data_IF_985486446662
#
_entry.id   IF_985486446662
#
_cell.length_a   1.000
_cell.length_b   1.000
_cell.length_c   1.000
_cell.angle_alpha   90.00
_cell.angle_beta   90.00
_cell.angle_gamma   90.00
#
_symmetry.space_group_name_H-M   'P 1'
#
loop_
_entity.id
_entity.type
_entity.pdbx_description
1 polymer ?
#
# COMPACT_ATOMS: atom_id res chain seq x y z
N UNK A 1 16.98 0.43 5.71
CA UNK A 1 18.17 -0.90 4.60
C UNK A 1 18.55 0.25 3.25
N UNK A 2 19.25 -0.49 2.31
CA UNK A 2 19.60 -0.29 1.67
C UNK A 2 19.55 -1.17 0.12
N UNK A 3 19.54 -0.84 -0.71
CA UNK A 3 19.32 -1.24 -2.16
C UNK A 3 20.37 -0.57 -3.02
N UNK A 4 21.33 -1.68 -3.10
CA UNK A 4 22.57 -0.83 -4.18
C UNK A 4 22.50 -1.67 -5.11
N UNK A 5 23.72 -1.11 -5.92
CA UNK A 5 24.29 -2.41 -7.15
C UNK A 5 25.44 -3.09 -6.34
N UNK A 6 25.50 -4.54 -6.51
CA UNK A 6 26.89 -5.15 -5.82
C UNK A 6 27.21 -5.50 -7.30
N UNK A 7 28.46 -6.64 -6.75
CA UNK A 7 29.37 -6.93 -7.67
C UNK A 7 28.85 -8.24 -8.48
N UNK A 8 27.56 -8.42 -8.00
CA UNK A 8 26.43 -9.66 -8.74
C UNK A 8 25.50 -9.21 -8.99
N UNK A 9 25.51 -8.13 -8.76
CA UNK A 9 23.97 -7.72 -9.36
C UNK A 9 23.16 -6.58 -8.15
N UNK A 10 22.07 -6.33 -8.52
CA UNK A 10 21.40 -5.36 -6.74
C UNK A 10 21.28 -6.94 -5.76
N UNK A 11 21.14 -6.18 -4.42
CA UNK A 11 22.01 -6.34 -3.22
C UNK A 11 20.86 -5.12 -2.73
N UNK A 12 20.74 -6.16 -1.09
CA UNK A 12 19.65 -5.16 -0.26
C UNK A 12 20.36 -5.77 0.72
N UNK A 13 20.92 -4.73 1.74
CA UNK A 13 21.61 -4.65 3.11
C UNK A 13 20.67 -4.17 4.09
N UNK A 14 20.73 -4.51 5.37
CA UNK A 14 20.49 -3.50 6.24
C UNK A 14 21.25 -2.54 6.72
N UNK A 15 21.05 -1.60 6.92
CA UNK A 15 22.01 -0.27 7.47
C UNK A 15 22.24 -1.12 9.12
N UNK A 16 23.83 -0.53 9.26
CA UNK A 16 24.39 -1.08 10.32
C UNK A 16 24.25 -0.12 11.77
N UNK A 17 23.81 0.98 11.67
CA UNK A 17 23.14 1.41 12.66
C UNK A 17 21.87 1.47 13.05
N UNK A 18 20.87 0.66 12.26
CA UNK A 18 19.65 0.08 12.26
C UNK A 18 19.45 -1.30 12.79
N UNK A 19 21.10 -2.21 12.65
CA UNK A 19 20.96 -3.58 13.07
C UNK A 19 21.39 -3.35 14.64
N UNK A 20 22.13 -2.17 14.81
CA UNK A 20 22.43 -1.84 16.19
C UNK A 20 21.40 -1.57 17.06
N UNK A 21 20.32 -1.23 16.85
CA UNK A 21 19.53 -0.71 17.33
C UNK A 21 18.28 -1.60 18.74
N UNK A 22 18.51 -1.30 19.44
CA UNK A 22 18.09 -2.45 20.65
C UNK A 22 16.45 -2.81 19.95
N UNK A 23 15.50 -2.17 19.80
CA UNK A 23 14.18 -2.67 18.49
C UNK A 23 14.43 -2.62 17.44
N UNK A 24 15.35 -3.05 16.53
CA UNK A 24 15.37 -3.29 15.31
C UNK A 24 14.57 -4.72 15.15
N UNK A 25 14.01 -4.65 13.98
CA UNK A 25 12.95 -5.52 14.05
C UNK A 25 13.38 -6.08 12.54
N UNK A 26 13.05 -7.39 11.45
CA UNK A 26 13.58 -7.68 10.27
C UNK A 26 12.19 -7.32 9.44
N UNK A 27 12.57 -6.89 8.39
CA UNK A 27 11.46 -6.11 7.38
C UNK A 27 10.13 -7.77 7.53
N UNK A 28 11.02 -9.19 7.16
CA UNK A 28 9.69 -9.95 6.89
C UNK A 28 10.67 -11.17 8.02
N UNK A 29 9.75 -12.35 8.04
CA UNK A 29 10.70 -13.86 8.30
C UNK A 29 11.39 -14.14 7.09
N UNK A 30 11.46 -13.51 5.85
CA UNK A 30 12.41 -14.16 5.18
C UNK A 30 13.67 -13.06 5.06
N UNK A 31 13.70 -12.43 5.74
CA UNK A 31 14.72 -11.25 5.05
C UNK A 31 14.93 -10.94 6.74
N UNK A 32 15.22 -11.79 7.95
CA UNK A 32 16.47 -11.86 8.82
C UNK A 32 17.08 -10.46 9.73
N UNK A 33 16.91 -9.90 10.48
CA UNK A 33 18.31 -9.10 10.51
C UNK A 33 19.99 -9.99 10.60
N UNK A 34 20.52 -9.23 9.42
CA UNK A 34 22.16 -10.30 8.98
C UNK A 34 22.70 -8.79 8.52
N UNK A 35 24.16 -8.96 8.80
CA UNK A 35 25.12 -7.63 8.71
C UNK A 35 25.68 -8.49 6.69
N UNK A 36 25.92 -9.15 6.59
CA UNK A 36 26.26 -10.08 5.32
C UNK A 36 24.88 -9.30 4.40
N UNK A 37 25.08 -8.95 2.87
CA UNK A 37 23.58 -9.08 1.73
C UNK A 37 23.47 -9.61 1.35
N UNK A 38 21.66 -9.49 1.23
CA UNK A 38 20.82 -10.00 0.36
C UNK A 38 20.90 -10.02 -0.94
N UNK A 39 21.01 -11.36 -1.74
CA UNK A 39 20.94 -11.27 -3.22
C UNK A 39 19.71 -11.02 -3.99
N UNK A 40 19.65 -10.42 -4.79
CA UNK A 40 18.33 -10.35 -5.60
C UNK A 40 17.03 -11.63 -5.25
N UNK A 41 17.27 -12.23 -5.74
CA UNK A 41 16.73 -13.76 -5.82
C UNK A 41 16.51 -13.80 -4.07
N UNK A 42 16.87 -13.44 -3.09
CA UNK A 42 16.40 -13.32 -1.73
C UNK A 42 15.32 -12.39 -1.21
N UNK A 43 15.87 -10.86 -1.72
CA UNK A 43 15.39 -10.17 -1.33
C UNK A 43 14.09 -9.89 -1.73
N UNK A 44 13.94 -9.57 -3.62
CA UNK A 44 12.52 -9.38 -4.53
C UNK A 44 11.54 -9.64 -4.06
N UNK A 45 11.60 -10.96 -3.94
CA UNK A 45 10.34 -11.38 -3.83
C UNK A 45 9.29 -10.53 -2.29
N UNK A 46 9.68 -10.68 -1.58
CA UNK A 46 8.99 -9.07 -0.87
C UNK A 46 9.01 -7.72 -1.28
N UNK A 47 9.86 -7.36 -1.74
CA UNK A 47 9.81 -6.04 -2.52
C UNK A 47 8.70 -5.78 -3.26
N UNK A 48 8.71 -7.33 -4.31
CA UNK A 48 7.88 -7.19 -5.49
C UNK A 48 6.62 -7.42 -5.19
N UNK A 49 5.88 -7.91 -3.91
CA UNK A 49 5.24 -7.96 -3.07
C UNK A 49 4.32 -7.07 -2.22
N UNK A 50 5.39 -5.78 -2.34
CA UNK A 50 4.20 -4.66 -1.90
C UNK A 50 3.53 -3.79 -3.22
N UNK A 51 3.95 -4.41 -4.19
CA UNK A 51 3.13 -3.74 -5.72
C UNK A 51 1.91 -4.27 -5.94
N UNK A 52 1.18 -3.63 -6.20
CA UNK A 52 -0.02 -4.48 -7.01
C UNK A 52 0.08 -5.32 -7.52
N UNK A 53 -1.01 -6.32 -7.83
CA UNK A 53 -1.08 -7.39 -8.83
C UNK A 53 -1.44 -7.64 -9.96
N UNK A 54 -1.44 -8.01 -11.07
CA UNK A 54 -2.45 -8.38 -12.38
C UNK A 54 -2.93 -6.76 -12.57
N UNK A 55 -4.52 -6.76 -12.86
CA UNK A 55 -4.91 -5.60 -13.92
C UNK A 55 -4.35 -3.81 -13.39
N UNK A 56 -4.50 -4.14 -11.59
CA UNK A 56 -4.35 -2.78 -10.83
C UNK A 56 -2.37 -2.93 -11.33
N UNK A 57 -1.39 -3.34 -11.66
CA UNK A 57 -0.48 -3.37 -11.39
C UNK A 57 -0.09 -2.72 -13.65
N UNK A 58 -0.67 -3.45 -14.24
CA UNK A 58 -0.68 -2.79 -15.50
C UNK A 58 -1.33 -1.21 -16.07
N UNK A 59 -2.17 -1.09 -15.35
CA UNK A 59 -2.71 0.56 -15.23
C UNK A 59 -1.64 1.27 -14.89
N UNK A 60 -1.27 0.94 -13.48
CA UNK A 60 -0.19 1.52 -12.81
C UNK A 60 0.93 1.59 -13.58
N UNK A 61 1.69 0.55 -14.63
CA UNK A 61 2.45 0.57 -15.14
C UNK A 61 2.43 1.81 -16.33
N UNK A 62 1.26 1.85 -17.43
CA UNK A 62 0.69 1.96 -17.92
C UNK A 62 0.51 3.52 -17.91
N UNK A 63 0.21 4.16 -16.65
CA UNK A 63 0.10 5.58 -15.97
C UNK A 63 1.62 6.21 -15.94
N UNK A 64 2.49 5.50 -15.16
CA UNK A 64 3.62 5.90 -14.75
C UNK A 64 4.69 5.86 -15.90
N UNK A 65 4.53 5.16 -17.43
CA UNK A 65 5.10 5.12 -18.55
C UNK A 65 6.39 4.41 -18.03
N UNK A 66 6.13 3.27 -17.15
CA UNK A 66 7.28 2.05 -17.19
C UNK A 66 6.76 0.66 -17.45
N UNK A 67 7.91 0.20 -17.67
CA UNK A 67 7.31 -1.51 -17.94
C UNK A 67 7.35 -2.28 -17.03
N UNK A 68 6.15 -2.85 -17.11
CA UNK A 68 5.23 -3.71 -15.94
C UNK A 68 6.56 -4.73 -15.16
N UNK A 69 7.56 -5.10 -16.04
CA UNK A 69 8.77 -5.92 -15.43
C UNK A 69 9.87 -5.17 -14.55
N UNK A 70 9.52 -3.97 -14.62
CA UNK A 70 10.30 -3.29 -14.08
C UNK A 70 10.17 -2.47 -12.33
N UNK A 71 9.85 -3.58 -11.82
CA UNK A 71 9.17 -3.76 -10.23
C UNK A 71 9.94 -2.78 -9.45
N UNK A 72 11.13 -2.52 -9.67
CA UNK A 72 12.16 -1.66 -8.70
C UNK A 72 11.68 -0.17 -9.27
N UNK A 73 11.91 0.40 -10.46
CA UNK A 73 11.23 1.34 -10.67
C UNK A 73 10.13 2.24 -10.94
N UNK A 74 9.22 0.63 -10.34
CA UNK A 74 7.73 1.30 -10.17
C UNK A 74 7.74 1.42 -8.66
N UNK A 75 8.73 0.35 -7.63
CA UNK A 75 8.56 0.68 -6.08
C UNK A 75 9.25 2.40 -6.00
N UNK A 76 10.25 2.65 -7.01
CA UNK A 76 10.94 3.73 -5.89
C UNK A 76 9.74 5.06 -6.43
N UNK A 77 8.48 4.39 -7.42
CA UNK A 77 7.61 5.64 -7.71
C UNK A 77 6.67 5.71 -6.98
N UNK A 78 6.01 4.46 -6.31
CA UNK A 78 4.96 4.60 -5.39
C UNK A 78 5.17 3.59 -3.95
N UNK A 79 6.52 3.69 -3.91
CA UNK A 79 6.86 3.30 -2.70
C UNK A 79 7.31 3.85 -1.24
N UNK A 80 6.56 5.17 -1.33
CA UNK A 80 6.58 6.05 -0.09
C UNK A 80 5.42 5.93 0.64
N UNK A 81 4.79 4.88 0.94
CA UNK A 81 3.64 4.56 1.41
C UNK A 81 3.20 2.86 1.30
N UNK A 82 3.75 1.97 1.85
CA UNK A 82 3.55 0.65 1.62
C UNK A 82 3.04 0.26 3.01
N UNK A 83 2.44 -1.73 2.81
CA UNK A 83 1.63 -2.12 3.76
C UNK A 83 2.94 -2.23 4.80
N UNK A 84 2.79 -2.35 5.98
CA UNK A 84 3.62 -2.59 7.06
C UNK A 84 4.54 -1.46 7.23
N UNK A 85 4.47 -0.01 7.06
CA UNK A 85 5.08 0.89 7.46
C UNK A 85 6.66 1.27 6.74
N UNK A 86 6.25 0.39 5.30
CA UNK A 86 7.90 0.43 5.07
C UNK A 86 7.75 1.55 3.89
N UNK A 87 8.84 2.59 3.17
CA UNK A 87 9.16 3.52 3.00
C UNK A 87 9.99 3.16 1.71
N UNK A 88 9.97 3.48 0.51
CA UNK A 88 11.09 3.09 -0.34
C UNK A 88 11.25 4.10 -1.41
N UNK A 89 12.01 4.97 -0.60
CA UNK A 89 12.42 6.31 -1.45
C UNK A 89 14.27 6.07 -2.04
N UNK A 90 14.52 6.97 -3.07
CA UNK A 90 15.39 6.95 -4.11
C UNK A 90 16.56 8.28 -3.16
N UNK A 91 15.63 9.38 -2.66
CA UNK A 91 16.09 10.41 -2.11
C UNK A 91 15.68 10.54 -0.08
N UNK A 92 16.00 10.08 0.19
CA UNK A 92 15.68 10.58 2.21
C UNK A 92 14.62 11.31 2.22
N UNK A 93 13.19 11.43 2.32
CA UNK A 93 12.54 12.62 2.65
C UNK A 93 12.14 13.81 1.96
N UNK A 94 12.51 13.96 0.36
CA UNK A 94 12.05 15.67 0.07
C UNK A 94 10.80 15.41 -0.70
N UNK A 95 10.06 14.98 -0.44
CA UNK A 95 8.36 15.31 -0.34
C UNK A 95 7.80 15.98 0.59
N UNK A 96 7.10 17.01 -0.14
CA UNK A 96 6.11 17.99 1.17
C UNK A 96 4.73 16.84 1.11
N UNK A 97 4.50 16.66 2.33
CA UNK A 97 3.48 15.62 2.90
C UNK A 97 2.34 16.56 2.90
N UNK A 98 0.88 16.18 2.25
CA UNK A 98 0.07 17.13 2.17
C UNK A 98 -1.11 15.97 2.41
N UNK A 99 -2.30 16.38 2.27
CA UNK A 99 -4.00 15.91 2.83
C UNK A 99 -4.85 16.80 1.90
N UNK A 100 -5.08 15.87 1.00
CA UNK A 100 -6.22 16.57 0.10
C UNK A 100 -7.43 16.01 0.64
N UNK A 101 -8.67 17.02 1.18
CA UNK A 101 -9.90 16.53 1.51
C UNK A 101 -10.65 15.95 0.20
N UNK A 102 -11.15 14.73 0.63
CA UNK A 102 -12.09 14.13 -0.31
C UNK A 102 -13.89 14.34 -0.01
N UNK A 103 -14.53 15.00 -1.22
CA UNK A 103 -15.50 15.05 -0.86
C UNK A 103 -16.77 13.78 -0.88
N UNK A 104 -17.78 13.13 -0.47
CA UNK A 104 -18.65 12.19 -1.14
C UNK A 104 -18.60 12.05 -2.57
N UNK A 105 -18.75 12.84 -3.15
CA UNK A 105 -18.92 12.62 -4.35
C UNK A 105 -17.27 12.60 -4.93
N UNK A 106 -16.29 12.73 -4.47
CA UNK A 106 -15.05 11.89 -4.90
C UNK A 106 -14.91 10.71 -4.31
N UNK A 107 -15.11 10.22 -3.39
CA UNK A 107 -14.96 8.86 -2.32
C UNK A 107 -16.35 8.10 -3.65
N UNK A 108 -17.63 8.28 -4.00
CA UNK A 108 -18.16 8.16 -4.99
C UNK A 108 -17.54 7.74 -6.35
N UNK A 109 -16.47 8.98 -7.35
CA UNK A 109 -15.60 8.90 -7.79
C UNK A 109 -14.79 7.87 -8.49
N UNK A 110 -13.51 7.88 -6.92
CA UNK A 110 -13.06 7.08 -6.79
C UNK A 110 -13.17 5.46 -6.76
N UNK A 111 -14.69 4.97 -6.23
CA UNK A 111 -15.55 3.72 -6.50
C UNK A 111 -15.83 3.13 -7.91
N UNK A 112 -16.13 3.87 -8.32
CA UNK A 112 -16.52 3.66 -9.60
C UNK A 112 -15.44 3.60 -11.16
N UNK A 113 -14.48 4.21 -10.65
CA UNK A 113 -13.49 4.80 -12.06
C UNK A 113 -12.26 4.01 -11.69
N UNK A 114 -11.57 2.93 -11.86
CA UNK A 114 -10.25 2.29 -11.60
C UNK A 114 -8.99 2.98 -11.75
N UNK A 115 -9.17 3.97 -13.07
CA UNK A 115 -8.44 5.13 -14.01
C UNK A 115 -7.96 6.14 -12.34
N UNK A 116 -9.01 6.83 -11.66
CA UNK A 116 -9.22 7.58 -10.82
C UNK A 116 -8.32 7.07 -9.43
N UNK A 117 -8.94 5.43 -9.29
CA UNK A 117 -7.81 4.69 -8.11
C UNK A 117 -6.13 4.59 -8.75
N UNK A 118 -6.44 4.55 -9.88
CA UNK A 118 -4.75 4.28 -10.02
C UNK A 118 -3.76 6.12 -10.21
N UNK A 119 -4.71 7.35 -10.72
CA UNK A 119 -4.41 8.27 -10.30
C UNK A 119 -3.92 9.02 -9.05
N UNK A 120 -5.22 8.13 -7.48
CA UNK A 120 -4.93 8.13 -6.21
C UNK A 120 -3.73 7.78 -5.76
N UNK A 121 -3.15 6.42 -6.16
CA UNK A 121 -2.17 5.71 -6.05
C UNK A 121 -0.99 6.46 -6.70
N UNK A 122 -0.94 7.13 -7.90
CA UNK A 122 0.27 7.68 -8.00
C UNK A 122 0.57 8.95 -7.33
N UNK A 123 -0.76 9.97 -7.05
CA UNK A 123 -0.44 11.37 -6.14
C UNK A 123 0.00 10.79 -4.99
N UNK A 124 -0.31 9.59 -4.19
CA UNK A 124 0.13 9.56 -2.97
C UNK A 124 1.35 8.89 -2.71
N UNK A 125 2.13 8.14 -3.89
CA UNK A 125 2.93 7.58 -4.14
C UNK A 125 2.71 6.81 -3.40
N UNK A 126 1.54 5.31 -3.12
CA UNK A 126 1.38 4.58 -2.37
C UNK A 126 0.87 3.34 -2.94
N UNK A 127 2.22 2.06 -2.18
CA UNK A 127 2.22 0.73 -3.00
C UNK A 127 1.10 -0.08 -1.96
N UNK A 128 0.10 -0.42 -2.86
CA UNK A 128 -1.07 -1.82 -2.27
C UNK A 128 -0.45 -3.22 -3.05
N UNK A 129 -0.25 -4.17 -2.23
CA UNK A 129 -0.14 -5.44 -2.90
C UNK A 129 -2.03 -6.10 -3.00
N UNK A 130 -2.11 -6.79 -4.36
CA UNK A 130 -3.28 -7.85 -4.29
C UNK A 130 -4.24 -7.38 -5.80
N UNK A 131 -4.55 -8.12 -5.86
CA UNK A 131 -5.53 -7.94 -7.51
C UNK A 131 -6.65 -6.97 -7.61
N UNK A 132 -6.79 -6.51 -6.67
CA UNK A 132 -8.31 -5.78 -6.21
C UNK A 132 -8.02 -4.30 -6.60
N UNK A 133 -8.73 -3.81 -6.97
CA UNK A 133 -8.70 -1.83 -6.52
C UNK A 133 -9.28 -1.13 -5.52
N UNK A 134 -8.02 -0.76 -5.05
CA UNK A 134 -7.97 -0.29 -3.38
C UNK A 134 -7.00 0.95 -3.46
N UNK A 135 -7.32 1.97 -2.55
CA UNK A 135 -6.41 2.96 -2.31
C UNK A 135 -6.36 3.17 -0.78
N UNK A 136 -4.81 3.74 -0.25
CA UNK A 136 -4.67 4.21 1.13
C UNK A 136 -5.38 5.96 1.05
N UNK A 137 -6.21 5.74 2.25
CA UNK A 137 -6.97 6.98 2.46
C UNK A 137 -6.31 7.36 3.87
N UNK A 138 -6.49 8.70 4.43
CA UNK A 138 -6.61 9.25 5.66
C UNK A 138 -8.20 10.13 6.08
N UNK A 139 -8.26 9.11 7.23
CA UNK A 139 -9.81 9.34 8.18
C UNK A 139 -9.27 10.25 8.75
N UNK A 140 -9.55 11.22 9.12
CA UNK A 140 -9.29 11.96 10.54
C UNK A 140 -10.59 11.50 11.88
N UNK A 141 -9.67 10.59 13.14
CA UNK A 141 -10.53 9.98 13.60
C UNK A 141 -11.23 10.79 14.78
N UNK A 142 -11.60 11.78 14.51
CA UNK A 142 -12.54 12.77 15.02
C UNK A 142 -13.88 13.30 14.35
N UNK A 143 -14.31 12.78 13.35
CA UNK A 143 -15.04 12.64 12.37
C UNK A 143 -15.67 11.30 12.48
N UNK A 144 -17.23 11.11 11.90
CA UNK A 144 -18.17 10.33 11.95
C UNK A 144 -17.13 9.58 10.19
N UNK A 145 -17.82 8.18 10.49
CA UNK A 145 -16.80 6.96 9.44
C UNK A 145 -17.57 7.93 7.53
N UNK A 146 -18.65 8.60 7.78
CA UNK A 146 -19.03 9.61 6.42
C UNK A 146 -18.35 9.94 6.12
N UNK A 147 -17.17 10.68 7.09
CA UNK A 147 -16.91 12.23 6.72
C UNK A 147 -15.12 12.06 7.24
N UNK A 148 -14.83 13.21 6.62
CA UNK A 148 -13.05 13.63 6.90
C UNK A 148 -12.48 12.43 6.37
N UNK A 149 -12.58 11.93 5.26
CA UNK A 149 -11.72 11.24 4.68
C UNK A 149 -11.23 12.02 3.54
N UNK A 150 -9.46 12.04 3.23
CA UNK A 150 -8.74 12.77 2.50
C UNK A 150 -7.59 11.87 1.60
N UNK A 151 -7.29 12.47 0.65
CA UNK A 151 -6.27 11.38 -0.56
C UNK A 151 -4.95 12.10 0.41
N UNK A 152 -4.02 11.18 0.81
CA UNK A 152 -2.48 11.43 1.15
C UNK A 152 -2.10 11.73 0.20
N UNK A 153 -1.07 12.98 -0.38
CA UNK A 153 0.16 13.37 -1.41
C UNK A 153 0.96 13.38 -0.55
N UNK A 154 2.41 12.84 -1.83
CA UNK A 154 4.07 13.39 -1.47
C UNK A 154 4.01 12.87 -0.51
N UNK A 155 3.74 11.38 -0.47
CA UNK A 155 4.29 10.35 0.91
C UNK A 155 3.68 10.56 2.04
N UNK A 156 2.86 11.30 2.44
CA UNK A 156 1.81 11.24 3.67
C UNK A 156 0.79 9.97 3.95
N UNK A 157 0.96 9.88 5.30
CA UNK A 157 1.05 8.43 5.44
C UNK A 157 -0.64 8.42 5.83
N UNK A 158 -1.26 7.15 4.89
CA UNK A 158 -2.58 6.58 4.90
C UNK A 158 -3.01 5.72 6.35
N UNK A 159 -4.13 5.57 6.94
CA UNK A 159 -4.42 5.01 8.19
C UNK A 159 -5.77 3.74 7.84
N UNK A 160 -6.12 3.77 6.41
CA UNK A 160 -6.80 2.90 5.95
C UNK A 160 -6.60 2.43 4.79
N UNK A 161 -6.57 1.28 4.14
CA UNK A 161 -6.82 0.88 3.15
C UNK A 161 -8.27 0.45 2.86
N UNK A 162 -8.86 0.93 1.68
CA UNK A 162 -9.78 1.17 1.15
C UNK A 162 -9.70 0.34 -0.13
N UNK A 163 -10.90 -0.37 -0.16
CA UNK A 163 -10.94 -1.81 -1.13
C UNK A 163 -12.30 -1.17 -1.71
N UNK A 164 -13.04 -1.11 -2.87
CA UNK A 164 -13.80 -0.89 -3.67
C UNK A 164 -14.54 -2.21 -4.32
N UNK A 165 -15.78 -2.78 -4.14
CA UNK A 165 -16.53 -3.80 -5.15
C UNK A 165 -16.12 -3.42 -6.74
N UNK A 166 -15.84 -4.57 -7.32
CA UNK A 166 -15.60 -4.53 -8.57
C UNK A 166 -17.25 -5.02 -9.33
N UNK A 167 -17.53 -4.37 -10.66
CA UNK A 167 -18.85 -5.00 -11.29
C UNK A 167 -18.48 -6.54 -11.62
N UNK A 168 -17.23 -7.42 -11.50
CA UNK A 168 -16.72 -8.50 -11.75
C UNK A 168 -17.38 -9.49 -10.44
N UNK A 169 -17.04 -8.87 -9.27
CA UNK A 169 -17.05 -9.53 -7.75
C UNK A 169 -17.56 -8.51 -6.87
N UNK A 170 -19.68 -8.29 -7.14
CA UNK A 170 -19.55 -7.06 -6.42
C UNK A 170 -19.94 -7.34 -4.99
N UNK A 171 -19.92 -8.45 -4.72
CA UNK A 171 -20.03 -8.72 -2.83
C UNK A 171 -18.94 -9.26 -2.07
N UNK A 172 -17.63 -9.32 -2.88
CA UNK A 172 -16.09 -9.74 -2.13
C UNK A 172 -15.72 -8.86 -1.16
N UNK A 173 -16.09 -7.33 -1.59
CA UNK A 173 -15.88 -6.99 -0.27
C UNK A 173 -16.70 -7.02 1.03
N UNK A 174 -17.79 -7.53 0.71
CA UNK A 174 -18.79 -7.72 2.23
C UNK A 174 -18.59 -8.66 2.47
N UNK A 175 -18.07 -10.08 1.88
CA UNK A 175 -17.78 -11.68 2.02
C UNK A 175 -16.43 -11.40 3.03
N UNK A 176 -15.76 -10.52 2.55
CA UNK A 176 -14.38 -10.73 3.33
C UNK A 176 -14.77 -9.71 4.70
N UNK A 177 -15.46 -8.14 4.56
CA UNK A 177 -16.07 -7.96 5.88
C UNK A 177 -16.79 -9.60 7.10
N UNK A 178 -17.83 -9.99 6.50
CA UNK A 178 -18.40 -11.23 7.13
C UNK A 178 -16.95 -11.67 7.78
N UNK A 179 -16.25 -12.46 6.62
CA UNK A 179 -14.96 -13.32 7.10
C UNK A 179 -14.36 -12.62 8.56
N UNK A 180 -13.64 -11.14 8.07
CA UNK A 180 -13.05 -10.85 9.71
C UNK A 180 -14.24 -10.70 10.80
N UNK A 181 -15.22 -10.16 11.16
CA UNK A 181 -16.07 -9.85 12.08
C UNK A 181 -16.27 -11.72 12.11
N UNK A 182 -16.52 -12.69 11.37
CA UNK A 182 -16.18 -14.28 11.59
C UNK A 182 -15.12 -14.17 12.47
N UNK A 183 -13.98 -14.35 11.89
CA UNK A 183 -12.48 -14.30 12.77
C UNK A 183 -12.54 -13.34 14.40
N UNK A 184 -13.09 -12.36 14.48
CA UNK A 184 -13.15 -11.64 15.49
C UNK A 184 -13.88 -12.07 16.85
N UNK A 185 -14.69 -12.75 16.14
CA UNK A 185 -16.27 -13.61 16.66
C UNK A 185 -15.32 -14.59 17.39
N UNK A 186 -14.88 -15.36 16.93
CA UNK A 186 -14.25 -16.59 17.24
C UNK A 186 -12.66 -16.33 18.03
N UNK A 187 -12.08 -15.05 18.06
CA UNK A 187 -11.12 -14.56 19.26
C UNK A 187 -9.94 -14.36 18.32
N UNK A 188 -9.72 -14.61 17.16
CA UNK A 188 -8.61 -14.02 16.24
C UNK A 188 -8.69 -12.61 16.29
N UNK A 189 -7.48 -12.13 16.68
CA UNK A 189 -6.87 -10.84 16.41
C UNK A 189 -6.92 -10.45 14.86
N UNK A 190 -8.03 -9.41 14.45
CA UNK A 190 -8.28 -8.98 13.27
C UNK A 190 -8.18 -7.18 13.02
N UNK A 191 -7.50 -6.68 12.53
CA UNK A 191 -7.90 -5.15 11.97
C UNK A 191 -9.09 -4.54 12.46
N UNK A 192 -9.39 -3.48 12.92
CA UNK A 192 -10.24 -2.84 12.75
C UNK A 192 -10.47 -2.26 11.34
N UNK A 193 -12.52 -2.69 11.05
CA UNK A 193 -12.51 -2.80 9.44
C UNK A 193 -14.29 -2.05 9.91
N UNK A 194 -14.41 -1.73 8.77
CA UNK A 194 -16.06 -1.33 8.41
C UNK A 194 -16.48 -1.45 7.01
N UNK A 195 -18.15 -1.77 6.74
CA UNK A 195 -18.47 -1.18 5.46
C UNK A 195 -18.76 0.07 5.18
N UNK A 196 -18.32 1.25 4.11
CA UNK A 196 -18.91 2.52 3.73
C UNK A 196 -19.24 2.23 2.24
N UNK A 197 -20.93 3.04 2.32
CA UNK A 197 -21.11 3.15 1.02
C UNK A 197 -21.30 4.19 0.55
N UNK A 198 -20.25 4.15 -0.21
CA UNK A 198 -19.61 5.23 -1.31
C UNK A 198 -20.65 5.44 -3.42
N UNK A 199 -21.53 4.57 -2.69
CA UNK A 199 -22.81 4.37 -4.05
C UNK A 199 -22.66 2.66 -4.79
N UNK A 200 -21.53 2.00 -3.94
CA UNK A 200 -20.83 0.89 -3.88
C UNK A 200 -20.39 0.10 -2.90
N UNK A 201 -20.18 -0.49 -2.17
CA UNK A 201 -19.62 -1.19 -1.18
C UNK A 201 -18.30 -1.05 -0.92
N UNK A 202 -17.68 -0.34 -0.11
CA UNK A 202 -15.87 -0.16 -0.05
C UNK A 202 -15.46 -1.10 1.72
N UNK A 203 -14.72 -1.41 1.42
CA UNK A 203 -14.17 -2.09 2.96
C UNK A 203 -12.88 -1.26 3.15
N UNK A 204 -13.38 -0.64 4.06
CA UNK A 204 -11.85 0.07 5.40
C UNK A 204 -11.51 -0.73 6.18
N UNK A 205 -10.13 -0.98 6.01
CA UNK A 205 -9.40 -2.02 6.80
C UNK A 205 -8.42 -0.60 7.35
N UNK A 206 -8.03 -0.66 8.74
CA UNK A 206 -7.28 0.11 9.33
C UNK A 206 -5.79 -0.58 9.81
#
# INVERSE_FOLDING_TARGET
>A
GIMAEGASGPEFCYDATYLAAPDAAPLSFSLPLRGDPYALAEFRPYFEGLLPEGPPLRRLAVSLGIDEADWLDMLFRCGLDCVGDVVVDRDAFSCKREYRALSPDDLASLARRPAGQTEALEASRLSLAGTQDKCGLYHDPRKSEDEGWHLPLGGASSNFMVEFASDEHPHLVVVEKVCLDAARACGIAVPESFLLDVGRPALCVK
#
